data_IF_780065995050
#
_entry.id   IF_780065995050
#
_cell.length_a   1.000
_cell.length_b   1.000
_cell.length_c   1.000
_cell.angle_alpha   90.00
_cell.angle_beta   90.00
_cell.angle_gamma   90.00
#
_symmetry.space_group_name_H-M   'P 1'
#
loop_
_entity.id
_entity.type
_entity.pdbx_description
1 polymer ?
#
# COMPACT_ATOMS: atom_id res chain seq x y z
N UNK A 1 36.05 -78.36 -2.89
CA UNK A 1 36.53 -78.69 -4.04
C UNK A 1 35.46 -78.15 -5.21
N UNK A 2 36.22 -77.75 -6.32
CA UNK A 2 34.98 -77.15 -7.45
C UNK A 2 33.85 -75.82 -7.47
N UNK A 3 34.82 -74.82 -7.53
CA UNK A 3 34.84 -73.72 -8.57
C UNK A 3 33.24 -73.26 -8.95
N UNK A 4 33.19 -72.25 -9.69
CA UNK A 4 32.26 -71.01 -9.69
C UNK A 4 31.48 -70.49 -10.69
N UNK A 5 30.69 -69.19 -10.52
CA UNK A 5 30.39 -68.43 -11.69
C UNK A 5 30.38 -67.09 -11.76
N UNK A 6 30.11 -66.20 -12.36
CA UNK A 6 30.54 -64.90 -12.70
C UNK A 6 29.64 -64.24 -13.72
N UNK A 7 28.75 -63.01 -13.49
CA UNK A 7 27.68 -62.19 -14.11
C UNK A 7 28.26 -60.89 -13.25
N UNK A 8 28.75 -59.74 -14.46
CA UNK A 8 28.77 -59.26 -14.70
C UNK A 8 27.43 -57.89 -14.22
N UNK A 9 28.09 -56.93 -14.31
CA UNK A 9 27.76 -55.63 -13.54
C UNK A 9 27.56 -54.82 -15.31
N UNK A 10 26.68 -54.72 -15.68
CA UNK A 10 25.91 -54.18 -16.44
C UNK A 10 25.74 -52.44 -15.95
N UNK A 11 26.51 -51.52 -17.31
CA UNK A 11 26.82 -50.26 -16.70
C UNK A 11 25.48 -49.34 -16.25
N UNK A 12 25.51 -48.76 -15.77
CA UNK A 12 23.84 -47.32 -15.65
C UNK A 12 24.47 -46.22 -16.11
N UNK A 13 23.90 -45.98 -17.21
CA UNK A 13 24.51 -44.81 -17.89
C UNK A 13 23.65 -43.84 -17.30
N UNK A 14 24.28 -42.74 -17.07
CA UNK A 14 23.99 -41.15 -16.61
C UNK A 14 22.69 -40.78 -17.08
N UNK A 15 22.25 -40.33 -16.49
CA UNK A 15 20.91 -38.96 -16.74
C UNK A 15 21.54 -38.16 -15.71
N UNK A 16 21.63 -37.24 -16.79
CA UNK A 16 22.22 -35.68 -16.11
C UNK A 16 20.91 -34.90 -15.39
N UNK A 17 20.80 -34.59 -14.18
CA UNK A 17 19.76 -34.11 -13.46
C UNK A 17 20.51 -32.38 -13.58
N UNK A 18 19.68 -32.09 -14.56
CA UNK A 18 20.40 -30.30 -14.84
C UNK A 18 19.24 -30.20 -13.31
N UNK A 19 19.86 -29.49 -12.65
CA UNK A 19 19.22 -29.04 -11.06
C UNK A 19 19.35 -27.51 -11.14
N UNK A 20 18.32 -26.69 -11.91
CA UNK A 20 17.85 -25.64 -11.99
C UNK A 20 18.33 -24.87 -10.58
N UNK A 21 18.85 -24.19 -9.81
CA UNK A 21 19.20 -23.71 -8.99
C UNK A 21 18.33 -21.99 -9.11
N UNK A 22 16.97 -22.32 -8.63
CA UNK A 22 16.22 -20.84 -8.47
C UNK A 22 16.93 -19.97 -7.44
N UNK A 23 17.87 -19.45 -7.64
CA UNK A 23 18.04 -18.45 -7.06
C UNK A 23 16.81 -17.24 -6.50
N UNK A 24 16.40 -17.84 -5.45
CA UNK A 24 14.83 -16.98 -4.74
C UNK A 24 15.82 -15.40 -4.80
N UNK A 25 15.19 -14.06 -5.80
CA UNK A 25 15.56 -13.12 -5.38
C UNK A 25 14.59 -12.96 -3.91
N UNK A 26 14.22 -13.25 -3.41
CA UNK A 26 13.40 -12.65 -2.28
C UNK A 26 14.28 -13.17 -0.73
N UNK A 27 15.53 -13.72 -0.68
CA UNK A 27 16.09 -14.02 0.28
C UNK A 27 17.46 -12.61 0.27
N UNK A 28 17.47 -12.36 -1.08
CA UNK A 28 19.01 -11.77 -0.85
C UNK A 28 18.43 -10.00 -0.41
N UNK A 29 17.09 -9.61 -0.98
CA UNK A 29 16.37 -8.57 -0.35
C UNK A 29 16.30 -7.91 1.32
N UNK A 30 15.64 -9.31 1.72
CA UNK A 30 15.31 -9.73 3.23
C UNK A 30 16.78 -9.07 3.91
N UNK A 31 18.12 -10.18 3.59
CA UNK A 31 19.58 -9.82 3.87
C UNK A 31 19.74 -8.99 4.01
N UNK A 32 19.67 -8.34 3.01
CA UNK A 32 20.10 -6.78 2.55
C UNK A 32 19.28 -5.82 3.08
N UNK A 33 18.22 -5.64 3.36
CA UNK A 33 17.26 -4.97 4.40
C UNK A 33 17.35 -5.26 5.91
N UNK A 34 17.29 -6.46 6.54
CA UNK A 34 17.93 -6.92 8.00
C UNK A 34 19.56 -5.93 7.77
N UNK A 35 20.38 -6.58 7.28
CA UNK A 35 21.74 -5.31 7.05
C UNK A 35 21.80 -3.71 6.94
N UNK A 36 21.20 -3.57 6.44
CA UNK A 36 20.34 -1.66 6.10
C UNK A 36 20.06 -1.70 7.40
N UNK A 37 19.01 -1.98 8.42
CA UNK A 37 18.70 -1.93 9.32
C UNK A 37 19.48 -1.88 10.56
N UNK A 38 20.52 -2.53 10.57
CA UNK A 38 21.85 -2.60 11.49
C UNK A 38 22.77 -1.82 11.23
N UNK A 39 22.72 -1.32 10.47
CA UNK A 39 24.26 -0.84 9.86
C UNK A 39 24.47 0.61 10.44
N UNK A 40 23.02 1.10 10.35
CA UNK A 40 22.54 2.95 11.09
C UNK A 40 23.14 3.17 12.30
N UNK A 41 22.77 2.10 13.25
CA UNK A 41 23.45 2.74 14.82
C UNK A 41 24.24 2.82 15.14
N UNK A 42 25.53 2.73 14.07
CA UNK A 42 27.08 2.98 14.69
C UNK A 42 27.21 4.64 13.32
N UNK A 43 26.49 5.43 13.09
CA UNK A 43 27.39 6.42 12.41
C UNK A 43 28.93 6.95 13.14
N UNK A 44 29.93 6.59 12.46
CA UNK A 44 31.12 7.50 12.68
C UNK A 44 31.30 8.35 13.30
N UNK A 45 31.95 8.65 14.46
CA UNK A 45 32.31 10.35 14.79
C UNK A 45 32.53 11.56 13.53
N UNK A 46 32.98 10.93 12.69
CA UNK A 46 33.37 11.86 11.58
C UNK A 46 32.11 11.87 10.87
N UNK A 47 30.87 11.60 10.56
CA UNK A 47 29.98 11.93 9.85
C UNK A 47 29.33 12.92 10.79
N UNK A 48 29.60 13.43 11.86
CA UNK A 48 29.35 14.41 12.35
C UNK A 48 29.86 15.65 12.19
N UNK A 49 31.55 15.75 11.92
CA UNK A 49 31.97 16.63 10.96
C UNK A 49 31.87 17.21 9.86
N UNK A 50 31.36 18.26 9.80
CA UNK A 50 30.98 18.91 8.42
C UNK A 50 31.94 19.37 7.32
N UNK A 51 31.95 19.12 5.62
CA UNK A 51 33.22 19.76 4.63
C UNK A 51 33.65 20.90 5.19
N UNK A 52 33.25 21.90 5.54
CA UNK A 52 33.46 23.11 6.24
C UNK A 52 34.70 22.91 7.40
N UNK A 53 34.32 22.05 8.32
CA UNK A 53 35.12 21.87 9.07
C UNK A 53 36.57 21.14 8.90
N UNK A 54 36.60 20.40 7.75
CA UNK A 54 37.64 19.35 7.27
C UNK A 54 38.51 20.55 6.40
N UNK A 55 37.81 21.51 5.81
CA UNK A 55 38.50 22.61 5.05
C UNK A 55 39.17 23.45 6.35
N UNK A 56 38.18 23.99 7.21
CA UNK A 56 38.93 24.86 8.32
C UNK A 56 40.23 24.08 8.99
N UNK A 57 40.20 22.39 9.30
CA UNK A 57 41.12 22.14 9.95
C UNK A 57 42.21 21.87 8.63
N UNK A 58 42.37 21.69 8.01
CA UNK A 58 43.25 21.77 6.40
C UNK A 58 43.64 22.49 6.40
N UNK A 59 42.73 24.13 6.24
CA UNK A 59 43.67 25.17 6.11
C UNK A 59 44.37 26.09 7.43
N UNK A 60 43.51 25.40 8.66
CA UNK A 60 44.77 26.08 9.90
C UNK A 60 45.94 25.04 9.97
N UNK A 61 45.68 23.61 9.63
CA UNK A 61 47.66 23.13 9.57
C UNK A 61 48.25 23.71 8.60
N UNK A 62 47.70 23.76 7.32
CA UNK A 62 48.99 24.41 6.20
C UNK A 62 49.15 25.84 7.06
N UNK A 63 48.52 26.62 6.90
CA UNK A 63 48.95 28.17 7.56
C UNK A 63 49.61 27.75 8.82
N UNK A 64 49.80 26.83 9.90
CA UNK A 64 50.48 26.52 11.04
C UNK A 64 52.00 26.16 10.72
N UNK A 65 51.78 24.92 9.76
CA UNK A 65 53.19 24.79 9.15
C UNK A 65 53.90 25.58 7.98
N UNK A 66 53.39 25.94 7.58
CA UNK A 66 53.97 27.27 6.27
C UNK A 66 54.20 28.36 7.12
N UNK A 67 53.78 28.54 8.40
CA UNK A 67 54.23 30.06 9.21
C UNK A 67 55.70 29.88 9.75
N UNK A 68 55.79 28.02 10.95
CA UNK A 68 56.65 27.57 11.27
C UNK A 68 58.17 27.34 10.44
N UNK A 69 57.27 26.96 8.65
CA UNK A 69 58.92 27.06 8.00
C UNK A 69 59.26 28.17 7.19
N UNK A 70 58.20 29.17 7.18
CA UNK A 70 58.54 30.67 6.85
C UNK A 70 59.02 31.42 7.92
N UNK A 71 59.03 31.52 9.05
CA UNK A 71 59.16 32.15 10.62
C UNK A 71 58.13 33.27 10.41
N UNK A 72 56.73 33.10 10.12
CA UNK A 72 55.98 34.10 9.87
C UNK A 72 54.95 33.64 11.34
N UNK A 73 55.13 34.52 12.57
CA UNK A 73 54.70 34.66 13.58
C UNK A 73 53.03 34.48 13.54
N UNK A 74 52.35 35.85 12.48
CA UNK A 74 51.07 35.75 12.49
C UNK A 74 50.39 34.50 11.79
N UNK A 75 51.00 33.75 10.62
CA UNK A 75 50.61 32.77 9.88
C UNK A 75 50.43 31.78 10.94
N UNK A 76 50.94 31.14 11.93
CA UNK A 76 51.44 30.40 13.11
C UNK A 76 50.54 30.72 13.71
N UNK A 77 49.91 31.76 14.56
CA UNK A 77 48.72 32.44 14.96
C UNK A 77 47.47 31.97 14.63
N UNK A 78 47.35 32.39 13.42
CA UNK A 78 46.29 32.22 12.16
C UNK A 78 45.93 30.95 12.40
N UNK A 79 46.70 29.66 12.34
CA UNK A 79 46.75 28.55 12.01
C UNK A 79 46.23 27.53 13.42
N UNK A 80 47.30 28.30 14.65
CA UNK A 80 46.34 27.55 15.70
C UNK A 80 45.15 28.42 15.96
N UNK A 81 44.67 29.42 16.25
CA UNK A 81 43.58 30.13 15.81
C UNK A 81 41.70 29.45 15.08
N UNK A 82 42.94 28.65 14.21
CA UNK A 82 42.01 28.08 13.53
C UNK A 82 41.34 26.08 13.89
N UNK A 83 42.43 25.37 14.57
CA UNK A 83 42.75 24.29 14.90
C UNK A 83 42.10 24.39 16.19
N UNK A 84 42.19 25.71 17.31
CA UNK A 84 41.78 25.66 18.32
C UNK A 84 39.91 26.01 18.29
N UNK A 85 39.35 26.58 17.48
CA UNK A 85 38.08 26.43 16.85
C UNK A 85 37.67 25.40 16.99
N UNK A 86 38.17 24.81 15.43
CA UNK A 86 37.75 23.10 15.70
C UNK A 86 37.58 22.33 16.97
N UNK A 87 38.87 22.66 17.82
CA UNK A 87 38.77 21.72 19.14
C UNK A 87 37.56 22.20 20.08
N UNK A 88 37.32 23.79 20.04
CA UNK A 88 36.19 24.04 21.07
C UNK A 88 34.83 23.73 20.36
N UNK A 89 34.77 23.92 19.36
CA UNK A 89 33.62 23.44 18.88
C UNK A 89 33.32 21.66 18.67
N UNK A 90 34.75 20.78 19.26
CA UNK A 90 34.66 19.40 19.37
C UNK A 90 33.63 19.33 20.86
N UNK A 91 33.97 20.28 21.80
CA UNK A 91 33.75 20.13 23.16
C UNK A 91 31.99 20.03 23.20
N UNK A 92 31.81 21.22 22.17
CA UNK A 92 30.40 21.27 22.33
C UNK A 92 29.33 20.34 21.78
N UNK A 93 29.88 19.01 20.91
CA UNK A 93 29.34 17.69 20.53
C UNK A 93 29.44 16.53 21.13
N UNK A 94 30.08 17.11 22.56
CA UNK A 94 30.35 15.95 23.82
C UNK A 94 29.42 16.45 25.08
N UNK A 95 28.42 14.88 25.08
CA UNK A 95 27.60 15.21 26.08
C UNK A 95 26.96 13.57 25.84
N UNK A 96 26.37 13.46 26.90
CA UNK A 96 25.40 12.59 27.01
C UNK A 96 24.23 12.50 27.53
N UNK A 97 23.35 12.57 27.06
CA UNK A 97 21.71 12.65 27.22
C UNK A 97 20.83 11.51 27.16
N UNK A 98 20.16 11.42 28.74
CA UNK A 98 19.32 10.72 29.12
C UNK A 98 17.79 10.94 28.93
N UNK A 99 17.64 10.76 27.39
CA UNK A 99 16.21 11.14 26.88
C UNK A 99 15.27 9.86 26.59
N UNK A 100 14.44 9.59 27.14
CA UNK A 100 13.50 8.59 26.55
C UNK A 100 12.26 9.64 25.50
N UNK A 101 12.34 9.66 24.74
CA UNK A 101 11.43 9.61 23.59
C UNK A 101 10.72 9.08 22.91
N UNK A 102 9.54 9.44 23.06
CA UNK A 102 7.91 8.57 22.70
C UNK A 102 7.55 9.56 21.55
N UNK A 103 7.21 9.00 20.43
CA UNK A 103 6.47 9.12 19.43
C UNK A 103 5.09 8.68 19.11
N UNK A 104 4.06 9.66 19.43
CA UNK A 104 2.55 9.04 19.60
C UNK A 104 2.27 9.43 18.14
N UNK A 105 1.27 8.34 17.18
CA UNK A 105 0.39 8.77 16.59
C UNK A 105 -0.81 8.18 16.61
N UNK A 106 -1.83 9.07 16.63
CA UNK A 106 -3.34 8.68 16.98
C UNK A 106 -3.98 8.07 15.97
N UNK A 107 -3.91 6.53 15.95
CA UNK A 107 -4.60 5.66 14.97
C UNK A 107 -3.37 6.13 13.51
N UNK A 108 -2.71 4.95 13.17
CA UNK A 108 -1.87 4.89 12.28
C UNK A 108 -2.76 4.78 10.82
N UNK A 109 -3.67 5.59 11.27
CA UNK A 109 -4.55 5.61 9.47
C UNK A 109 -5.50 7.17 10.04
N UNK A 110 -5.35 8.19 8.27
CA UNK A 110 -6.34 8.62 8.66
C UNK A 110 -7.38 8.72 6.75
N UNK A 111 -8.68 9.64 7.14
CA UNK A 111 -9.14 9.80 5.74
C UNK A 111 -7.93 10.87 4.97
N UNK A 112 -8.24 11.18 4.26
CA UNK A 112 -8.03 12.13 3.40
C UNK A 112 -8.53 13.76 3.35
N UNK A 113 -8.15 14.79 3.85
CA UNK A 113 -8.82 15.76 4.23
C UNK A 113 -9.38 15.77 5.62
N UNK A 114 -9.05 14.88 6.78
CA UNK A 114 -9.40 15.02 8.03
C UNK A 114 -8.30 15.52 8.65
N UNK A 115 -8.44 16.30 9.93
CA UNK A 115 -7.53 16.77 10.74
C UNK A 115 -6.22 15.68 11.25
N UNK A 116 -5.08 15.10 11.15
CA UNK A 116 -4.22 14.63 11.56
C UNK A 116 -3.27 15.18 12.57
N UNK A 117 -2.79 15.04 14.15
CA UNK A 117 -2.33 15.31 15.01
C UNK A 117 -1.25 14.06 15.37
N UNK A 118 0.43 14.19 15.74
CA UNK A 118 1.15 13.37 16.36
C UNK A 118 1.65 14.40 17.25
N UNK A 119 2.23 13.71 18.17
CA UNK A 119 2.41 14.21 19.67
C UNK A 119 4.08 13.36 19.92
N UNK A 120 5.35 14.07 20.01
CA UNK A 120 6.40 13.89 20.88
C UNK A 120 6.10 14.24 22.43
N UNK A 121 6.46 13.10 22.95
CA UNK A 121 6.81 13.13 24.66
C UNK A 121 8.33 12.81 24.59
N UNK A 122 8.66 13.87 25.58
CA UNK A 122 10.22 13.96 25.66
C UNK A 122 9.71 13.73 27.30
N UNK A 123 10.85 12.81 27.72
CA UNK A 123 11.38 12.81 29.09
C UNK A 123 12.88 12.41 29.49
N UNK A 124 13.25 13.29 30.52
CA UNK A 124 14.72 13.36 30.70
C UNK A 124 14.30 12.20 32.24
N UNK A 125 15.18 11.28 32.05
CA UNK A 125 15.87 9.69 32.38
C UNK A 125 16.79 10.04 33.14
N UNK A 126 17.76 11.00 33.28
CA UNK A 126 18.84 11.35 34.16
C UNK A 126 18.53 12.01 35.70
N UNK A 127 19.30 12.02 36.20
CA UNK A 127 19.84 12.67 37.27
C UNK A 127 20.06 13.88 37.42
N UNK A 128 20.18 14.66 36.65
CA UNK A 128 20.62 15.78 36.06
C UNK A 128 19.91 16.89 35.31
N UNK A 129 19.70 18.20 34.86
CA UNK A 129 19.11 18.49 34.63
C UNK A 129 19.88 19.00 32.95
N UNK A 130 18.58 18.60 31.91
CA UNK A 130 18.94 18.68 30.88
C UNK A 130 19.23 20.41 30.16
N UNK A 131 19.78 20.77 29.40
CA UNK A 131 19.79 21.65 28.55
C UNK A 131 19.21 21.94 27.09
N UNK A 132 18.72 23.16 27.00
CA UNK A 132 17.68 23.26 25.86
C UNK A 132 18.36 22.87 24.69
N UNK A 133 17.59 21.85 23.74
CA UNK A 133 17.98 21.65 22.78
C UNK A 133 17.07 21.25 21.35
N UNK A 134 18.00 21.59 20.11
CA UNK A 134 16.52 21.27 18.93
C UNK A 134 16.47 19.43 18.75
N UNK A 135 14.84 19.73 18.38
CA UNK A 135 14.37 18.25 17.81
C UNK A 135 14.53 18.29 16.32
N UNK A 136 14.66 17.71 15.53
CA UNK A 136 13.95 17.65 14.24
C UNK A 136 12.92 16.58 13.81
N UNK A 137 11.97 16.15 13.48
CA UNK A 137 10.62 15.15 12.76
C UNK A 137 10.49 15.58 11.48
N UNK A 138 11.22 14.18 10.81
CA UNK A 138 10.38 14.26 9.45
C UNK A 138 8.48 14.27 9.44
N UNK A 139 8.25 14.75 8.56
CA UNK A 139 6.66 14.19 8.50
C UNK A 139 6.27 14.36 6.81
N UNK A 140 6.36 13.40 6.55
CA UNK A 140 6.28 13.11 4.71
C UNK A 140 7.23 14.06 4.53
N UNK A 141 7.37 14.79 3.20
CA UNK A 141 8.22 16.13 2.91
C UNK A 141 8.61 17.02 3.79
N UNK A 142 7.73 17.16 4.81
CA UNK A 142 8.19 18.32 5.56
C UNK A 142 8.82 18.08 6.31
N UNK A 143 10.00 18.86 6.94
CA UNK A 143 10.66 18.48 8.53
C UNK A 143 10.17 19.69 9.22
N UNK A 144 9.36 18.92 10.52
CA UNK A 144 9.28 19.38 12.25
C UNK A 144 10.21 20.00 13.00
N UNK A 145 10.56 21.13 13.05
CA UNK A 145 11.77 21.53 13.96
C UNK A 145 10.87 21.82 15.94
N UNK A 146 11.24 21.50 16.65
CA UNK A 146 10.79 21.69 18.03
C UNK A 146 11.83 22.30 18.50
N UNK A 147 11.95 23.38 19.61
CA UNK A 147 12.68 23.77 20.48
C UNK A 147 12.45 23.24 22.07
N UNK A 148 13.10 22.08 22.41
CA UNK A 148 13.02 21.36 23.96
C UNK A 148 13.41 22.39 25.05
N UNK A 149 12.70 22.77 25.79
CA UNK A 149 12.86 23.52 26.91
C UNK A 149 14.35 22.90 27.73
N UNK A 150 14.97 23.64 28.87
CA UNK A 150 15.41 23.04 29.47
C UNK A 150 14.48 22.22 30.47
N UNK A 151 14.99 20.85 30.98
CA UNK A 151 14.04 19.75 31.08
C UNK A 151 15.04 19.24 32.77
N UNK A 152 14.03 19.53 34.00
CA UNK A 152 14.76 18.45 35.22
C UNK A 152 14.72 17.77 34.94
N UNK A 153 15.42 17.01 36.01
CA UNK A 153 15.31 15.85 36.66
C UNK A 153 14.06 14.98 36.50
N UNK A 154 13.68 14.10 35.76
CA UNK A 154 11.85 13.40 35.21
C UNK A 154 11.35 13.86 35.14
N UNK A 155 11.81 15.48 34.65
CA UNK A 155 10.76 16.49 33.83
C UNK A 155 10.28 15.63 32.26
N UNK A 156 9.27 15.99 31.98
CA UNK A 156 8.52 15.60 30.87
C UNK A 156 8.16 16.99 29.99
N UNK A 157 7.74 16.46 28.90
CA UNK A 157 7.33 17.97 27.44
C UNK A 157 6.91 17.13 26.42
N UNK A 158 5.50 17.74 26.38
CA UNK A 158 4.92 17.33 25.38
C UNK A 158 4.49 18.68 24.15
N UNK A 159 4.74 18.18 22.71
CA UNK A 159 4.60 18.46 21.94
C UNK A 159 3.86 18.30 20.26
N UNK A 160 2.78 19.06 20.47
CA UNK A 160 2.12 18.56 19.78
C UNK A 160 2.32 18.83 17.60
N UNK A 161 2.16 18.01 16.60
CA UNK A 161 2.26 18.80 15.42
C UNK A 161 0.95 17.81 14.69
N UNK A 162 0.41 18.81 13.49
CA UNK A 162 -0.26 18.48 12.47
C UNK A 162 0.68 18.11 11.34
N UNK A 163 -0.08 16.56 10.21
CA UNK A 163 0.38 15.92 9.79
C UNK A 163 -0.33 16.52 8.32
N UNK A 164 0.34 16.86 7.45
CA UNK A 164 -0.42 16.90 6.07
C UNK A 164 -0.90 16.25 5.45
N UNK A 165 -2.23 16.09 5.83
CA UNK A 165 -3.11 14.76 5.09
C UNK A 165 -4.28 15.60 3.85
N UNK A 166 -4.10 16.15 2.93
CA UNK A 166 -5.00 16.49 2.23
C UNK A 166 -5.08 15.60 1.07
N UNK A 167 -4.16 15.00 0.43
CA UNK A 167 -3.81 14.10 -0.28
C UNK A 167 -3.82 12.69 0.27
N UNK A 168 -4.26 11.58 -0.90
CA UNK A 168 -3.92 10.25 0.01
C UNK A 168 -2.63 9.32 0.06
N UNK A 169 -1.87 9.78 0.55
CA UNK A 169 -0.62 9.16 0.64
C UNK A 169 -0.50 7.94 1.64
N UNK A 170 0.94 7.05 1.85
CA UNK A 170 2.01 6.53 2.76
C UNK A 170 2.84 8.02 3.37
N UNK A 171 2.46 8.32 4.65
CA UNK A 171 3.35 9.32 5.24
C UNK A 171 4.44 8.89 6.30
N UNK A 172 5.33 8.74 5.90
CA UNK A 172 6.43 8.12 7.05
C UNK A 172 6.73 9.52 7.83
N UNK A 173 6.38 9.21 9.29
CA UNK A 173 6.35 9.94 10.23
C UNK A 173 7.60 9.70 11.15
N UNK A 174 8.60 10.47 11.46
CA UNK A 174 10.09 10.01 12.18
C UNK A 174 10.69 9.58 11.26
N UNK A 175 11.85 9.23 11.83
CA UNK A 175 12.41 9.35 13.39
C UNK A 175 12.57 10.47 13.84
N UNK A 176 12.18 10.47 15.35
CA UNK A 176 12.41 11.95 15.79
C UNK A 176 14.34 12.00 15.96
N UNK A 177 14.39 13.18 15.58
CA UNK A 177 16.34 13.43 15.67
C UNK A 177 16.25 14.53 16.74
N UNK A 178 17.60 14.14 17.85
CA UNK A 178 17.99 15.53 18.70
C UNK A 178 19.29 15.97 18.05
N UNK A 179 19.36 17.03 17.15
CA UNK A 179 20.32 18.06 16.49
C UNK A 179 21.19 19.25 17.51
N UNK A 180 22.32 18.34 17.84
CA UNK A 180 22.84 19.42 18.31
C UNK A 180 24.31 19.83 17.13
N UNK A 181 24.70 21.21 17.41
CA UNK A 181 25.33 21.74 16.73
C UNK A 181 26.40 23.16 17.64
N UNK A 182 27.51 23.28 17.17
CA UNK A 182 28.22 24.16 17.14
C UNK A 182 27.74 25.59 16.81
N UNK A 183 28.21 26.76 17.58
CA UNK A 183 28.24 28.15 17.24
C UNK A 183 28.47 28.38 15.94
N UNK A 184 29.61 27.76 14.95
CA UNK A 184 30.23 27.94 13.63
C UNK A 184 29.51 26.89 12.90
N UNK A 185 28.82 25.73 13.17
CA UNK A 185 28.43 24.98 12.38
C UNK A 185 29.13 23.88 11.81
N UNK A 186 30.56 23.76 12.16
CA UNK A 186 31.50 22.64 11.91
C UNK A 186 31.40 21.78 12.34
N UNK A 187 30.72 21.34 13.82
CA UNK A 187 30.35 19.86 13.84
C UNK A 187 28.44 19.94 14.23
N UNK A 188 28.25 18.70 13.56
CA UNK A 188 26.47 18.46 13.83
C UNK A 188 26.26 16.93 14.30
N UNK A 189 26.15 17.06 15.56
CA UNK A 189 25.99 15.60 15.97
C UNK A 189 23.90 15.21 15.93
N UNK A 190 23.67 14.61 15.45
CA UNK A 190 22.24 14.08 15.13
C UNK A 190 22.42 12.86 15.94
N UNK A 191 21.60 12.30 16.71
CA UNK A 191 21.26 10.95 17.43
C UNK A 191 19.76 10.84 17.17
N UNK A 192 19.27 9.83 16.86
CA UNK A 192 18.02 9.40 16.60
C UNK A 192 17.40 8.65 17.92
N UNK A 193 16.27 8.92 17.66
CA UNK A 193 15.90 8.33 19.30
C UNK A 193 14.41 7.41 19.11
N UNK A 194 13.51 7.68 18.19
CA UNK A 194 13.02 6.55 17.61
C UNK A 194 12.83 6.19 16.57
N UNK A 195 12.02 4.47 16.23
CA UNK A 195 11.67 4.10 14.90
C UNK A 195 10.89 5.02 13.76
N UNK A 196 11.16 5.21 12.74
CA UNK A 196 9.87 5.54 11.61
C UNK A 196 8.61 4.67 11.77
N UNK A 197 7.41 5.73 11.57
CA UNK A 197 6.17 5.26 11.74
C UNK A 197 5.28 5.33 10.40
N UNK A 198 4.61 4.65 9.84
CA UNK A 198 3.69 4.92 8.29
C UNK A 198 2.43 5.16 9.09
N UNK A 199 2.13 6.31 8.40
CA UNK A 199 1.02 6.93 8.37
C UNK A 199 -0.20 6.57 7.22
N UNK A 200 -1.33 6.09 7.49
CA UNK A 200 -1.44 5.84 6.62
C UNK A 200 -2.57 6.45 6.14
N UNK A 201 -3.21 7.62 4.96
CA UNK A 201 -3.60 8.73 4.41
C UNK A 201 -5.03 8.04 3.19
N UNK A 202 -5.41 7.42 3.64
CA UNK A 202 -6.60 6.71 2.90
C UNK A 202 -7.29 7.17 1.98
N UNK A 203 -7.67 7.05 0.78
CA UNK A 203 -8.87 7.53 -0.08
C UNK A 203 -10.32 7.91 0.88
N UNK A 204 -11.06 8.93 0.71
CA UNK A 204 -12.62 9.41 0.82
C UNK A 204 -13.04 8.12 -0.02
N UNK A 205 -14.06 8.19 0.57
CA UNK A 205 -14.90 6.80 0.64
C UNK A 205 -16.64 7.95 0.61
N UNK A 206 -17.67 7.12 -0.35
CA UNK A 206 -19.02 7.05 -0.05
C UNK A 206 -19.75 5.95 0.38
N UNK A 207 -20.85 5.98 1.19
CA UNK A 207 -21.55 5.08 1.77
C UNK A 207 -22.54 4.75 0.44
N UNK A 208 -22.69 3.74 -0.03
CA UNK A 208 -23.92 3.52 -1.61
C UNK A 208 -25.31 3.28 -0.85
N UNK A 209 -25.45 3.18 0.57
CA UNK A 209 -27.14 2.88 0.93
C UNK A 209 -26.89 1.17 1.37
N UNK A 210 -28.33 1.01 2.20
CA UNK A 210 -27.97 -0.26 3.24
C UNK A 210 -28.36 -1.35 2.13
N UNK A 211 -27.10 -2.04 2.49
CA UNK A 211 -27.09 -3.76 2.12
C UNK A 211 -27.99 -4.44 2.44
N UNK A 212 -29.36 -3.83 2.20
CA UNK A 212 -30.07 -5.24 2.04
C UNK A 212 -29.94 -6.46 1.55
N UNK A 213 -29.75 -7.75 2.34
CA UNK A 213 -29.23 -8.95 1.62
C UNK A 213 -29.59 -9.19 0.29
N UNK A 214 -30.52 -8.86 -0.31
CA UNK A 214 -31.15 -8.86 -1.78
C UNK A 214 -30.44 -7.80 -2.49
N UNK A 215 -30.14 -6.62 -1.93
CA UNK A 215 -29.88 -5.69 -3.39
C UNK A 215 -28.24 -5.73 -4.25
N UNK A 216 -27.36 -6.74 -3.68
CA UNK A 216 -26.97 -7.13 -5.11
C UNK A 216 -27.33 -8.35 -5.49
N UNK A 217 -27.83 -9.20 -5.35
CA UNK A 217 -28.79 -10.27 -6.07
C UNK A 217 -29.83 -9.82 -7.01
N UNK A 218 -30.32 -9.00 -6.64
CA UNK A 218 -31.04 -8.27 -7.84
C UNK A 218 -29.80 -7.20 -9.07
N UNK A 219 -28.80 -7.13 -8.85
CA UNK A 219 -28.46 -6.99 -9.96
C UNK A 219 -27.58 -8.25 -11.03
N UNK A 220 -28.01 -9.96 -10.43
CA UNK A 220 -28.37 -10.14 -11.05
C UNK A 220 -29.97 -10.89 -11.53
N UNK A 221 -30.20 -9.87 -12.59
CA UNK A 221 -31.22 -9.92 -13.23
C UNK A 221 -31.20 -11.28 -14.56
N UNK A 222 -30.41 -12.26 -14.41
CA UNK A 222 -30.12 -13.32 -14.78
C UNK A 222 -30.05 -14.34 -13.73
N UNK A 223 -31.80 -14.57 -13.06
CA UNK A 223 -31.53 -15.93 -12.21
C UNK A 223 -31.24 -16.94 -13.21
N UNK A 224 -29.93 -17.08 -12.88
CA UNK A 224 -29.35 -18.08 -13.60
C UNK A 224 -30.09 -19.69 -13.54
N UNK A 225 -30.91 -19.94 -14.23
CA UNK A 225 -31.71 -21.30 -14.49
C UNK A 225 -30.51 -22.47 -14.48
N UNK A 226 -29.47 -22.50 -14.26
CA UNK A 226 -29.08 -23.75 -14.22
C UNK A 226 -28.65 -24.08 -13.10
N UNK A 227 -29.45 -25.07 -12.75
CA UNK A 227 -30.53 -25.87 -12.38
C UNK A 227 -29.23 -27.00 -11.84
N UNK A 228 -27.99 -26.74 -11.10
CA UNK A 228 -27.32 -28.29 -10.65
C UNK A 228 -28.23 -29.03 -9.67
N UNK A 229 -27.25 -30.30 -9.96
CA UNK A 229 -27.55 -31.47 -9.07
C UNK A 229 -26.83 -31.45 -7.27
N UNK A 230 -25.92 -30.16 -7.58
CA UNK A 230 -25.67 -30.17 -5.55
C UNK A 230 -25.15 -28.40 -5.63
N UNK A 231 -26.24 -27.88 -5.39
CA UNK A 231 -25.37 -27.29 -4.10
C UNK A 231 -26.73 -26.27 -3.59
N UNK A 232 -26.67 -26.78 -2.17
CA UNK A 232 -27.12 -25.57 -1.06
C UNK A 232 -28.69 -24.61 -0.60
N UNK A 233 -29.17 -24.80 -2.09
CA UNK A 233 -30.71 -23.73 -1.40
C UNK A 233 -31.68 -24.75 -2.21
N UNK A 234 -33.24 -25.21 -1.77
CA UNK A 234 -33.74 -26.81 -1.77
C UNK A 234 -34.69 -25.52 -2.92
N UNK A 235 -34.82 -25.89 -4.12
CA UNK A 235 -35.67 -25.00 -5.10
C UNK A 235 -37.07 -25.61 -5.40
N UNK A 236 -36.94 -27.03 -5.72
CA UNK A 236 -38.18 -27.67 -6.23
C UNK A 236 -37.75 -29.02 -6.56
N UNK A 237 -39.17 -29.73 -6.70
CA UNK A 237 -38.79 -31.35 -6.24
C UNK A 237 -39.16 -32.09 -8.12
N UNK A 238 -38.28 -32.51 -8.51
CA UNK A 238 -39.06 -33.27 -9.64
C UNK A 238 -38.84 -34.23 -10.04
N UNK A 239 -38.77 -35.25 -10.93
CA UNK A 239 -39.09 -36.78 -11.46
C UNK A 239 -37.53 -36.76 -11.49
N UNK A 240 -37.48 -38.42 -10.77
CA UNK A 240 -35.59 -38.70 -11.33
C UNK A 240 -35.39 -38.99 -12.33
N UNK A 241 -34.29 -38.56 -13.05
CA UNK A 241 -33.94 -38.98 -14.36
C UNK A 241 -32.68 -39.97 -14.73
N UNK A 242 -32.51 -41.04 -14.94
CA UNK A 242 -31.26 -42.04 -14.73
C UNK A 242 -29.73 -41.33 -15.42
N UNK A 243 -29.16 -40.80 -14.11
CA UNK A 243 -28.02 -39.93 -13.93
C UNK A 243 -28.02 -38.98 -12.93
N UNK A 244 -29.33 -39.20 -12.38
CA UNK A 244 -28.93 -38.03 -11.01
C UNK A 244 -28.80 -39.10 -9.94
N UNK A 245 -28.06 -38.19 -8.66
CA UNK A 245 -27.13 -38.74 -7.83
C UNK A 245 -28.41 -38.91 -6.65
N UNK A 246 -28.78 -40.81 -6.34
CA UNK A 246 -29.77 -40.95 -5.52
C UNK A 246 -29.86 -40.47 -4.08
N UNK A 247 -28.56 -40.01 -3.32
CA UNK A 247 -28.29 -39.14 -2.10
C UNK A 247 -29.19 -37.78 -2.30
N UNK A 248 -30.23 -37.32 -2.96
CA UNK A 248 -30.76 -36.14 -3.43
C UNK A 248 -32.29 -36.97 -3.88
N UNK A 249 -32.31 -38.08 -3.61
CA UNK A 249 -33.80 -38.31 -3.76
C UNK A 249 -34.71 -38.33 -2.49
N UNK A 250 -36.46 -37.41 -2.15
CA UNK A 250 -36.76 -37.17 -1.61
C UNK A 250 -37.89 -38.69 -1.13
N UNK A 251 -37.62 -39.28 -0.39
CA UNK A 251 -37.91 -40.47 -0.05
C UNK A 251 -39.60 -40.35 0.05
N UNK A 252 -40.02 -39.39 1.19
CA UNK A 252 -40.92 -39.39 1.67
C UNK A 252 -42.02 -38.60 0.50
N UNK A 253 -41.66 -37.83 -0.95
CA UNK A 253 -42.66 -37.45 -1.62
C UNK A 253 -42.74 -38.61 -2.68
N UNK A 254 -41.41 -39.15 -2.67
CA UNK A 254 -41.51 -40.51 -3.63
C UNK A 254 -42.36 -41.53 -3.60
N UNK A 255 -42.42 -41.94 -1.55
CA UNK A 255 -43.62 -42.67 -1.66
C UNK A 255 -45.02 -42.00 -1.29
N UNK A 256 -44.94 -41.09 -1.44
CA UNK A 256 -46.89 -40.56 -1.99
C UNK A 256 -47.16 -40.67 -3.22
N UNK A 257 -46.07 -40.00 -4.28
CA UNK A 257 -46.51 -40.04 -5.75
C UNK A 257 -46.20 -41.36 -6.26
N UNK A 258 -45.65 -42.33 -5.70
CA UNK A 258 -45.27 -43.44 -6.89
C UNK A 258 -44.37 -43.58 -7.78
N UNK A 259 -43.57 -42.40 -7.76
CA UNK A 259 -42.14 -41.87 -8.96
C UNK A 259 -41.26 -41.46 -7.76
N UNK A 260 -40.05 -41.22 -8.05
CA UNK A 260 -38.62 -41.19 -7.74
C UNK A 260 -38.61 -39.83 -8.03
N UNK A 261 -39.03 -39.18 -6.84
CA UNK A 261 -38.11 -37.66 -6.88
C UNK A 261 -37.39 -37.05 -6.40
N UNK A 262 -36.77 -36.33 -7.01
CA UNK A 262 -35.21 -35.87 -6.90
C UNK A 262 -35.23 -34.21 -6.04
N UNK A 263 -34.33 -33.94 -5.44
CA UNK A 263 -33.90 -32.73 -4.61
C UNK A 263 -33.80 -31.91 -5.73
N UNK A 264 -33.91 -30.59 -6.62
CA UNK A 264 -33.88 -29.63 -7.46
C UNK A 264 -32.71 -28.90 -6.51
N UNK A 265 -31.69 -28.33 -6.41
CA UNK A 265 -30.91 -27.39 -6.00
C UNK A 265 -30.66 -26.15 -7.07
N UNK A 266 -31.02 -25.20 -6.55
CA UNK A 266 -30.28 -23.58 -6.81
C UNK A 266 -29.25 -23.60 -6.79
N UNK A 267 -28.20 -22.99 -7.98
CA UNK A 267 -26.90 -22.65 -7.32
C UNK A 267 -26.85 -21.48 -6.99
N UNK A 268 -26.63 -21.20 -5.28
CA UNK A 268 -26.27 -19.92 -4.78
C UNK A 268 -25.27 -19.27 -5.48
N UNK A 269 -25.31 -19.05 -6.71
CA UNK A 269 -24.02 -17.96 -7.19
C UNK A 269 -24.07 -16.81 -5.65
N UNK A 270 -22.91 -16.80 -5.06
CA UNK A 270 -22.58 -15.70 -4.17
C UNK A 270 -22.03 -14.56 -5.67
N UNK A 271 -23.19 -13.51 -5.79
CA UNK A 271 -22.27 -12.36 -6.61
C UNK A 271 -21.28 -11.95 -6.34
N UNK A 272 -20.32 -12.56 -7.59
CA UNK A 272 -18.44 -11.93 -7.65
C UNK A 272 -18.37 -10.72 -8.15
N UNK A 273 -18.40 -9.68 -7.35
CA UNK A 273 -18.38 -8.23 -8.15
C UNK A 273 -16.59 -8.27 -8.10
N UNK A 274 -16.15 -7.56 -9.46
CA UNK A 274 -14.82 -7.48 -9.83
C UNK A 274 -14.47 -6.04 -10.11
N UNK A 275 -14.05 -5.62 -8.94
CA UNK A 275 -13.56 -3.72 -9.39
C UNK A 275 -12.29 -3.99 -9.94
N UNK A 276 -11.88 -3.55 -11.14
CA UNK A 276 -11.01 -3.02 -11.67
C UNK A 276 -10.42 -1.85 -11.60
N UNK A 277 -9.08 -1.19 -11.75
CA UNK A 277 -8.81 0.14 -11.80
C UNK A 277 -7.60 0.14 -12.73
N UNK A 278 -7.95 1.22 -13.66
CA UNK A 278 -6.58 1.27 -14.37
C UNK A 278 -5.74 2.10 -13.70
N UNK A 279 -4.44 1.94 -13.61
CA UNK A 279 -3.49 2.87 -13.11
C UNK A 279 -2.29 3.38 -14.26
N UNK A 280 -2.88 3.20 -15.59
CA UNK A 280 -2.29 3.96 -16.88
C UNK A 280 -2.21 5.69 -16.99
N UNK A 281 -0.58 5.79 -16.54
CA UNK A 281 -1.07 7.67 -16.57
C UNK A 281 -2.10 8.23 -17.08
N UNK A 282 -1.66 7.87 -18.59
CA UNK A 282 -2.89 8.80 -19.69
C UNK A 282 -4.09 8.33 -19.93
N UNK A 283 -4.50 7.11 -19.01
CA UNK A 283 -6.37 7.31 -19.11
C UNK A 283 -6.60 8.43 -18.30
N UNK A 284 -6.43 9.53 -17.64
CA UNK A 284 -6.53 10.35 -16.86
C UNK A 284 -5.61 11.79 -17.67
N UNK A 285 -6.96 12.38 -17.31
CA UNK A 285 -6.14 14.15 -18.01
C UNK A 285 -5.97 14.84 -17.09
N UNK A 286 -5.88 14.58 -15.28
CA UNK A 286 -5.42 15.13 -13.90
C UNK A 286 -5.28 14.01 -13.29
N UNK A 287 -4.59 14.49 -12.19
CA UNK A 287 -4.75 13.61 -10.95
C UNK A 287 -5.53 13.42 -10.23
N UNK A 288 -7.01 14.24 -10.25
CA UNK A 288 -7.68 14.34 -9.13
C UNK A 288 -8.45 13.28 -10.02
N UNK A 289 -8.74 13.22 -11.26
CA UNK A 289 -9.21 11.85 -11.86
C UNK A 289 -8.99 10.37 -11.48
N UNK A 290 -7.66 10.68 -11.09
CA UNK A 290 -7.32 8.89 -10.88
C UNK A 290 -7.44 9.00 -9.48
N UNK A 291 -7.65 10.44 -8.31
CA UNK A 291 -7.63 10.12 -6.88
C UNK A 291 -9.33 10.16 -6.76
N UNK A 292 -9.99 10.46 -7.55
CA UNK A 292 -11.94 9.83 -7.99
C UNK A 292 -11.98 8.66 -8.24
N UNK A 293 -11.23 8.05 -8.85
CA UNK A 293 -11.36 6.56 -9.79
C UNK A 293 -10.94 5.57 -8.65
N UNK A 294 -9.49 6.09 -7.84
CA UNK A 294 -8.96 5.40 -6.51
C UNK A 294 -10.52 5.73 -5.30
N UNK A 295 -10.93 5.89 -5.03
CA UNK A 295 -12.05 6.76 -4.14
C UNK A 295 -13.44 6.10 -4.19
N UNK A 296 -13.88 5.70 -6.04
CA UNK A 296 -14.73 5.11 -6.45
C UNK A 296 -14.37 3.49 -5.86
N UNK A 297 -13.22 3.48 -6.21
CA UNK A 297 -13.09 1.81 -5.96
C UNK A 297 -12.88 1.25 -4.88
N UNK A 298 -12.33 2.04 -3.77
CA UNK A 298 -12.27 2.00 -2.67
C UNK A 298 -14.07 1.86 -1.89
N UNK A 299 -15.03 3.01 -2.71
CA UNK A 299 -16.34 3.11 -2.11
C UNK A 299 -17.31 1.73 -2.42
N UNK A 300 -17.07 1.16 -3.59
CA UNK A 300 -17.37 -0.40 -3.88
C UNK A 300 -16.66 -0.97 -3.83
N UNK A 301 -15.91 -1.03 -3.14
CA UNK A 301 -15.37 -2.49 -2.77
C UNK A 301 -15.38 -2.52 -1.00
N UNK A 302 -15.86 -1.28 -0.63
CA UNK A 302 -16.09 -1.03 0.91
C UNK A 302 -17.85 -1.54 1.31
N UNK A 303 -18.81 -1.39 0.14
CA UNK A 303 -19.87 -1.85 0.04
C UNK A 303 -19.91 -3.13 -0.20
N UNK A 304 -19.07 -3.84 -1.36
CA UNK A 304 -18.92 -5.48 -1.26
C UNK A 304 -18.49 -6.17 0.02
N UNK A 305 -17.53 -5.89 0.03
CA UNK A 305 -16.64 -6.66 1.88
C UNK A 305 -18.01 -6.46 2.99
N UNK A 306 -18.92 -4.95 3.36
CA UNK A 306 -20.07 -4.83 3.92
C UNK A 306 -20.47 -6.34 3.70
N UNK A 307 -20.92 -5.85 2.70
CA UNK A 307 -22.64 -6.79 1.86
C UNK A 307 -22.30 -8.42 2.22
N UNK A 308 -20.93 -8.91 2.52
CA UNK A 308 -20.36 -10.35 2.69
C UNK A 308 -20.41 -10.81 0.98
N UNK A 309 -20.04 -9.84 0.02
CA UNK A 309 -20.13 -10.36 -1.17
C UNK A 309 -18.63 -10.52 -1.82
N UNK A 310 -18.34 -11.86 -2.70
CA UNK A 310 -17.21 -11.63 -3.20
C UNK A 310 -16.80 -10.54 -4.02
N UNK A 311 -15.16 -10.19 -3.28
CA UNK A 311 -14.97 -8.98 -4.27
C UNK A 311 -13.40 -9.53 -4.75
N UNK A 312 -13.31 -9.58 -5.87
CA UNK A 312 -12.02 -9.21 -6.39
C UNK A 312 -11.47 -7.80 -6.90
N UNK A 313 -10.38 -7.13 -6.16
CA UNK A 313 -10.07 -5.86 -6.97
C UNK A 313 -8.71 -6.51 -7.71
N UNK A 314 -8.45 -5.69 -9.26
CA UNK A 314 -7.23 -5.74 -9.46
C UNK A 314 -7.00 -4.64 -10.65
N UNK A 315 -5.84 -4.60 -10.90
CA UNK A 315 -4.76 -3.44 -11.86
C UNK A 315 -4.51 -3.80 -12.93
N UNK A 316 -3.68 -3.14 -13.99
CA UNK A 316 -2.99 -3.76 -15.17
C UNK A 316 -1.64 -4.61 -14.11
N UNK A 317 -1.41 -4.12 -13.39
CA UNK A 317 -0.17 -4.52 -12.42
C UNK A 317 -0.44 -5.85 -11.37
N UNK A 318 -1.41 -5.83 -11.21
CA UNK A 318 -1.79 -7.03 -10.54
C UNK A 318 -3.06 -7.15 -9.52
N UNK A 319 -3.44 -7.93 -8.50
CA UNK A 319 -4.55 -7.70 -7.50
C UNK A 319 -4.05 -6.66 -6.87
N UNK A 320 -5.08 -6.29 -6.19
CA UNK A 320 -5.50 -4.80 -4.90
C UNK A 320 -5.59 -6.27 -3.78
N UNK A 321 -5.23 -6.14 -2.11
CA UNK A 321 -5.82 -6.49 -1.42
C UNK A 321 -6.85 -6.53 -1.20
N UNK A 322 -7.84 -7.49 -0.46
CA UNK A 322 -9.07 -7.50 -0.57
C UNK A 322 -9.48 -8.01 0.64
N UNK A 323 -8.56 -8.56 1.63
CA UNK A 323 -8.85 -9.59 2.68
C UNK A 323 -9.60 -8.91 4.29
N UNK A 324 -9.71 -7.66 4.03
CA UNK A 324 -10.56 -6.75 4.63
C UNK A 324 -10.83 -5.66 3.88
N UNK A 325 -11.67 -4.61 4.87
CA UNK A 325 -11.88 -3.52 4.56
C UNK A 325 -10.67 -2.52 4.37
N UNK A 326 -9.81 -3.15 5.51
CA UNK A 326 -8.13 -2.20 5.97
C UNK A 326 -7.42 -3.00 4.87
N UNK A 327 -7.28 -3.82 4.67
CA UNK A 327 -6.60 -4.55 3.40
C UNK A 327 -7.24 -3.80 2.24
N UNK A 328 -7.89 -3.89 1.42
CA UNK A 328 -7.91 -2.76 0.41
C UNK A 328 -7.63 -1.57 0.60
N UNK A 329 -8.54 -0.78 1.51
CA UNK A 329 -7.83 0.80 2.08
C UNK A 329 -6.39 0.78 1.83
N UNK A 330 -5.69 0.08 2.16
CA UNK A 330 -4.07 0.00 3.02
C UNK A 330 -3.48 -0.38 1.01
N UNK A 331 -3.82 -0.97 0.32
CA UNK A 331 -3.40 -1.07 -0.76
C UNK A 331 -4.13 0.17 -1.68
N UNK A 332 -4.96 0.41 -1.65
CA UNK A 332 -5.24 1.99 -2.78
C UNK A 332 -4.54 2.73 -1.87
N UNK A 333 -3.98 3.01 -1.19
CA UNK A 333 -3.32 4.25 -0.40
C UNK A 333 -2.00 4.33 -0.97
N UNK A 334 -1.85 2.87 -1.36
CA UNK A 334 0.29 2.77 -1.79
C UNK A 334 0.05 3.09 -3.23
N UNK A 335 -1.39 2.87 -4.40
CA UNK A 335 -1.74 2.60 -5.84
C UNK A 335 -1.27 4.25 -6.33
N UNK A 336 -0.34 4.56 -7.09
CA UNK A 336 0.05 5.43 -8.05
C UNK A 336 -0.06 5.69 -9.48
N UNK A 337 -0.17 6.19 -10.53
CA UNK A 337 0.06 5.81 -12.27
C UNK A 337 1.12 5.55 -12.33
N UNK A 338 1.42 4.58 -13.22
CA UNK A 338 2.59 4.11 -14.37
C UNK A 338 2.69 4.47 -15.40
N UNK A 339 3.80 4.96 -15.69
CA UNK A 339 4.26 5.59 -17.19
C UNK A 339 5.02 4.15 -18.15
N UNK A 340 3.33 3.39 -18.35
CA UNK A 340 3.79 2.33 -19.05
C UNK A 340 2.69 1.90 -20.63
N UNK A 341 2.98 1.54 -21.42
CA UNK A 341 2.37 1.58 -22.48
C UNK A 341 1.52 0.43 -22.17
N UNK A 342 -0.04 0.78 -22.63
CA UNK A 342 -1.05 -0.08 -22.28
C UNK A 342 -2.48 0.77 -22.26
N UNK A 343 -3.58 -0.11 -22.84
CA UNK A 343 -5.26 0.19 -23.05
C UNK A 343 -6.00 -0.45 -21.90
N UNK A 344 -7.04 0.72 -21.75
CA UNK A 344 -8.17 0.13 -21.08
C UNK A 344 -8.73 -1.47 -21.43
N UNK A 345 -8.72 -2.02 -22.29
CA UNK A 345 -9.03 -3.53 -22.73
C UNK A 345 -7.74 -4.51 -22.41
N UNK A 346 -6.53 -3.67 -22.02
CA UNK A 346 -6.26 -4.77 -21.19
C UNK A 346 -6.04 -5.17 -20.29
N UNK A 347 -6.75 -3.89 -19.11
CA UNK A 347 -7.60 -4.48 -17.78
C UNK A 347 -8.32 -5.54 -18.03
N UNK A 348 -9.25 -4.95 -19.02
CA UNK A 348 -10.07 -6.18 -19.31
C UNK A 348 -9.81 -7.46 -19.67
N UNK A 349 -8.64 -7.65 -20.33
CA UNK A 349 -8.13 -8.96 -20.42
C UNK A 349 -7.33 -9.75 -19.07
N UNK A 350 -7.04 -9.10 -18.12
CA UNK A 350 -6.27 -9.53 -16.56
C UNK A 350 -7.81 -9.69 -15.99
N UNK A 351 -9.14 -9.08 -16.22
CA UNK A 351 -10.33 -9.30 -15.52
C UNK A 351 -10.20 -10.85 -15.87
N UNK A 352 -10.30 -11.28 -17.00
CA UNK A 352 -11.05 -12.40 -17.88
C UNK A 352 -9.96 -13.56 -17.37
N UNK A 353 -8.73 -13.34 -17.20
CA UNK A 353 -7.09 -14.26 -17.22
C UNK A 353 -7.49 -15.13 -15.84
N UNK A 354 -7.67 -13.91 -14.64
CA UNK A 354 -6.74 -13.75 -13.20
C UNK A 354 -7.97 -13.98 -12.15
N UNK A 355 -9.74 -13.26 -12.94
CA UNK A 355 -10.51 -13.69 -12.17
C UNK A 355 -11.76 -15.00 -12.92
N UNK A 356 -12.20 -15.54 -11.95
CA UNK A 356 -13.25 -16.69 -12.78
C UNK A 356 -14.22 -16.45 -12.30
N UNK A 357 -15.64 -16.78 -12.70
CA UNK A 357 -16.88 -16.64 -12.27
C UNK A 357 -17.42 -15.09 -11.69
N UNK A 358 -16.73 -14.01 -12.36
CA UNK A 358 -17.41 -12.88 -12.06
C UNK A 358 -18.64 -12.99 -12.47
N UNK A 359 -19.55 -12.03 -12.09
CA UNK A 359 -21.26 -11.47 -12.28
C UNK A 359 -21.05 -10.55 -12.39
N UNK A 360 -20.26 -9.07 -12.29
CA UNK A 360 -20.52 -7.78 -12.80
C UNK A 360 -18.92 -7.60 -12.64
N UNK A 361 -18.14 -7.00 -14.09
CA UNK A 361 -16.84 -6.57 -13.74
C UNK A 361 -17.23 -4.73 -13.74
N UNK A 362 -16.83 -4.58 -12.98
CA UNK A 362 -16.39 -2.69 -13.22
C UNK A 362 -14.96 -2.38 -13.17
N UNK A 363 -14.96 -1.64 -14.51
CA UNK A 363 -14.06 -1.12 -14.78
C UNK A 363 -14.06 0.42 -14.66
N UNK A 364 -12.56 1.05 -13.84
CA UNK A 364 -12.74 2.04 -13.08
C UNK A 364 -11.59 3.21 -13.68
N UNK A 365 -11.50 3.97 -14.55
CA UNK A 365 -10.56 5.00 -15.62
C UNK A 365 -11.23 6.56 -15.58
N UNK A 366 -10.22 7.22 -16.37
CA UNK A 366 -10.51 8.28 -16.38
C UNK A 366 -10.76 9.16 -17.26
N UNK A 367 -10.85 10.76 -17.75
CA UNK A 367 -11.47 11.10 -19.48
C UNK A 367 -11.02 10.70 -20.02
N UNK A 368 -9.57 10.70 -20.76
CA UNK A 368 -8.38 9.99 -21.70
C UNK A 368 -8.62 8.83 -21.97
N UNK A 369 -9.92 8.05 -21.31
CA UNK A 369 -10.45 6.84 -22.41
C UNK A 369 -11.52 7.27 -23.03
N UNK A 370 -10.91 6.79 -24.39
CA UNK A 370 -12.17 7.65 -25.27
C UNK A 370 -13.24 6.15 -25.15
N UNK A 371 -14.39 6.24 -26.20
CA UNK A 371 -15.32 4.99 -26.07
C UNK A 371 -15.18 3.94 -26.79
N UNK A 372 -14.08 3.74 -28.17
CA UNK A 372 -13.86 3.03 -28.67
C UNK A 372 -13.26 1.92 -27.71
N UNK A 373 -12.49 2.27 -26.85
CA UNK A 373 -11.33 1.73 -26.06
C UNK A 373 -12.86 0.74 -24.70
N UNK A 374 -13.72 1.29 -24.13
CA UNK A 374 -14.83 1.35 -23.38
C UNK A 374 -15.44 0.32 -24.53
N UNK A 375 -15.78 0.12 -25.08
CA UNK A 375 -16.29 -0.89 -26.07
C UNK A 375 -15.53 -1.84 -26.23
N UNK A 376 -14.12 -2.15 -26.40
CA UNK A 376 -13.44 -3.11 -26.92
C UNK A 376 -13.37 -3.23 -25.46
N UNK A 377 -12.94 -2.64 -24.41
CA UNK A 377 -12.47 -3.32 -23.09
C UNK A 377 -13.99 -4.28 -22.42
N UNK A 378 -14.89 -3.91 -23.22
CA UNK A 378 -16.43 -4.73 -23.22
C UNK A 378 -16.57 -6.08 -23.49
N UNK A 379 -15.88 -5.91 -24.63
CA UNK A 379 -16.12 -7.15 -25.82
C UNK A 379 -14.53 -8.11 -25.37
N UNK A 380 -13.85 -8.00 -24.60
CA UNK A 380 -12.80 -8.71 -23.82
C UNK A 380 -13.73 -9.61 -23.00
N UNK A 381 -14.32 -9.08 -22.25
CA UNK A 381 -15.09 -9.63 -20.93
C UNK A 381 -15.62 -11.04 -21.02
N UNK A 382 -15.94 -12.24 -20.57
CA UNK A 382 -16.53 -13.04 -20.51
C UNK A 382 -17.73 -13.13 -20.75
N UNK A 383 -18.78 -13.83 -21.62
CA UNK A 383 -19.95 -14.08 -21.76
C UNK A 383 -20.62 -14.01 -20.38
N UNK A 384 -22.26 -13.32 -20.04
CA UNK A 384 -22.86 -13.70 -18.80
C UNK A 384 -22.52 -12.44 -17.59
N UNK A 385 -20.75 -11.90 -17.90
CA UNK A 385 -20.72 -10.79 -17.25
C UNK A 385 -21.51 -9.46 -17.22
N UNK A 386 -21.92 -8.65 -16.76
CA UNK A 386 -22.56 -7.63 -16.89
C UNK A 386 -21.38 -6.94 -16.35
N UNK A 387 -21.15 -5.62 -17.88
CA UNK A 387 -19.89 -4.76 -17.81
C UNK A 387 -20.24 -3.68 -17.45
N UNK A 388 -19.57 -3.14 -16.99
CA UNK A 388 -19.77 -1.44 -15.88
C UNK A 388 -18.27 -0.65 -15.93
N UNK A 389 -18.13 0.47 -17.17
CA UNK A 389 -17.56 1.19 -16.11
C UNK A 389 -17.56 2.36 -16.01
N UNK A 390 -16.66 2.73 -15.01
CA UNK A 390 -16.98 3.96 -13.88
C UNK A 390 -16.04 5.08 -14.54
N UNK A 391 -16.21 6.28 -15.52
CA UNK A 391 -16.01 7.55 -16.15
C UNK A 391 -15.22 8.32 -15.06
N UNK A 392 -14.46 8.67 -14.26
CA UNK A 392 -13.78 9.65 -13.54
C UNK A 392 -13.65 10.77 -14.35
N UNK A 393 -14.06 11.87 -14.51
CA UNK A 393 -13.56 13.07 -15.23
C UNK A 393 -14.40 14.56 -14.35
N UNK A 394 -12.93 15.22 -14.61
CA UNK A 394 -13.01 16.33 -13.72
C UNK A 394 -13.78 17.70 -14.46
N UNK A 395 -15.34 18.12 -13.53
CA UNK A 395 -15.92 19.16 -14.11
C UNK A 395 -16.98 18.30 -15.03
N UNK A 396 -17.63 17.60 -14.75
CA UNK A 396 -18.89 16.83 -15.73
C UNK A 396 -19.55 16.72 -14.54
N UNK A 397 -20.79 17.20 -14.94
CA UNK A 397 -22.25 16.12 -13.94
C UNK A 397 -22.22 15.11 -14.64
N UNK A 398 -23.39 14.21 -13.63
CA UNK A 398 -23.50 12.75 -13.55
C UNK A 398 -24.33 12.55 -14.47
N UNK A 399 -23.31 11.21 -15.29
CA UNK A 399 -23.56 10.55 -16.88
C UNK A 399 -23.97 9.44 -16.91
N UNK A 400 -25.33 8.91 -17.38
CA UNK A 400 -25.02 7.43 -17.77
C UNK A 400 -25.57 7.03 -18.65
N UNK A 401 -24.92 6.03 -19.55
CA UNK A 401 -25.54 5.49 -21.17
C UNK A 401 -24.82 4.31 -20.90
N UNK A 402 -25.15 3.53 -22.26
CA UNK A 402 -25.19 2.55 -22.60
C UNK A 402 -24.07 2.59 -24.15
N UNK A 403 -22.92 1.84 -23.93
CA UNK A 403 -21.91 1.64 -25.29
C UNK A 403 -21.71 0.28 -25.62
N UNK A 404 -22.45 -0.33 -26.77
CA UNK A 404 -22.13 -1.80 -26.47
C UNK A 404 -23.30 -2.62 -25.58
N UNK A 405 -22.32 -3.09 -25.17
CA UNK A 405 -22.35 -4.38 -23.97
C UNK A 405 -21.82 -3.50 -22.58
N UNK A 406 -21.33 -2.34 -22.28
CA UNK A 406 -20.69 -1.78 -21.60
C UNK A 406 -22.24 -0.91 -20.76
N UNK A 407 -22.17 -0.84 -19.61
CA UNK A 407 -22.85 0.77 -19.51
C UNK A 407 -21.74 1.42 -19.11
N UNK A 408 -21.71 2.81 -19.50
CA UNK A 408 -20.55 3.84 -18.97
C UNK A 408 -21.35 4.88 -18.16
N UNK A 409 -20.69 5.18 -16.54
CA UNK A 409 -21.32 6.00 -15.74
C UNK A 409 -20.10 7.05 -15.39
N UNK A 410 -20.18 7.83 -15.98
CA UNK A 410 -19.41 9.46 -16.13
C UNK A 410 -19.80 10.06 -14.69
N UNK A 411 -18.35 10.17 -13.92
CA UNK A 411 -18.68 10.82 -12.91
C UNK A 411 -17.95 12.15 -12.80
N UNK A 412 -18.15 13.11 -12.25
CA UNK A 412 -17.39 14.23 -12.27
C UNK A 412 -16.69 14.68 -10.46
N UNK A 413 -18.10 13.51 -9.23
CA UNK A 413 -17.71 14.06 -8.35
C UNK A 413 -18.46 12.29 -6.98
N UNK A 414 -17.25 12.76 -6.39
CA UNK A 414 -17.94 11.30 -5.61
C UNK A 414 -18.97 11.17 -5.27
N UNK A 415 -19.48 11.76 -4.74
CA UNK A 415 -20.71 11.95 -3.75
C UNK A 415 -22.42 11.82 -4.93
N UNK A 416 -22.02 11.82 -6.40
CA UNK A 416 -22.81 10.39 -7.62
C UNK A 416 -22.74 9.61 -7.54
N UNK A 417 -21.67 8.98 -6.74
CA UNK A 417 -21.09 7.79 -6.85
C UNK A 417 -22.89 6.74 -6.55
N UNK A 418 -23.12 6.83 -5.32
CA UNK A 418 -24.44 6.17 -4.12
C UNK A 418 -25.66 6.71 -5.93
N UNK A 419 -25.61 7.88 -6.57
CA UNK A 419 -27.37 7.76 -7.65
C UNK A 419 -26.74 7.42 -8.88
N UNK A 420 -25.36 7.11 -9.11
CA UNK A 420 -24.97 5.94 -10.42
C UNK A 420 -25.55 4.42 -9.72
N UNK A 421 -24.94 4.16 -8.83
CA UNK A 421 -24.94 3.06 -8.39
C UNK A 421 -26.95 2.61 -8.42
N UNK A 422 -27.65 3.28 -7.62
CA UNK A 422 -29.26 2.96 -7.93
C UNK A 422 -29.43 3.19 -8.98
N UNK A 423 -28.81 3.59 -10.49
CA UNK A 423 -29.72 3.22 -11.30
C UNK A 423 -28.90 2.05 -12.40
N UNK A 424 -27.91 1.18 -11.52
CA UNK A 424 -27.92 -0.33 -12.34
C UNK A 424 -28.36 -1.29 -11.61
N UNK A 425 -29.25 -0.78 -10.18
CA UNK A 425 -30.51 -2.09 -9.35
C UNK A 425 -31.38 -2.14 -10.33
N UNK A 426 -32.25 -1.01 -11.40
CA UNK A 426 -32.96 -1.12 -11.94
C UNK A 426 -32.78 -1.34 -12.96
#
# INVERSE_FOLDING_TARGET
>A
MTIPTRERSGASRGNVGITRLGLSTSSVTRAVDSLRGSMRRTTSVLSWITWAAWVLLALGGIAWIAGVVLGWLELVVLGAALVATFVVCGFFAIGRHPYAITLRLRDGRVVAGERAMGGIEVRNTGSAPVMPARMELPVGPSLARFALPALGPGGEHDELFAIPTERRAVLVVGPVRSVRGDPFGLIRRAVQWTEPQELYVHPRTVTLGSASAGSLHDLEGLASKDVTNSDLSFHALREYVPGDDRRYVHWRSSARVGELMVRQFEETRRTHLVTALSVHGHDYEDEDEFELAVSVVGSLGLHTLRSESELSAITQLGAIGTRSPRDLLDSLTRMDTVRRPGRLPDLARVVTRDVTRATVAILVCGGGVGADQLRAAGAVLPVGVRALAVQCRSGVDFSAHRLGAVTVLELGRLEDLPRGFRRLQR
#
